data_IF_031763466283
#
_entry.id   IF_031763466283
#
_cell.length_a   1.000
_cell.length_b   1.000
_cell.length_c   1.000
_cell.angle_alpha   90.00
_cell.angle_beta   90.00
_cell.angle_gamma   90.00
#
_symmetry.space_group_name_H-M   'P 1'
#
loop_
_entity.id
_entity.type
_entity.pdbx_description
1 polymer ?
#
# COMPACT_ATOMS: atom_id res chain seq x y z
N UNK A 1 -16.99 18.57 16.58
CA UNK A 1 -17.67 18.86 15.30
C UNK A 1 -16.56 19.17 14.52
N UNK A 2 -15.86 18.42 13.35
CA UNK A 2 -15.37 18.58 12.02
C UNK A 2 -13.87 19.71 12.53
N UNK A 3 -12.52 19.06 12.15
CA UNK A 3 -12.16 18.87 10.45
C UNK A 3 -11.54 17.55 10.56
N UNK A 4 -12.05 16.15 10.00
CA UNK A 4 -10.89 15.41 9.28
C UNK A 4 -10.22 16.45 8.49
N UNK A 5 -8.80 16.32 8.00
CA UNK A 5 -8.34 16.98 6.99
C UNK A 5 -9.03 16.15 5.77
N UNK A 6 -9.92 17.38 4.89
CA UNK A 6 -10.20 16.68 3.83
C UNK A 6 -9.32 15.64 2.81
N UNK A 7 -9.52 14.48 2.30
CA UNK A 7 -8.75 13.48 1.14
C UNK A 7 -8.34 14.51 -0.17
N UNK A 8 -6.47 14.77 0.65
CA UNK A 8 -5.97 15.42 -0.37
C UNK A 8 -5.80 14.45 -1.93
N UNK A 9 -6.93 15.04 -3.21
CA UNK A 9 -7.02 14.60 -4.23
C UNK A 9 -6.01 13.67 -4.93
N UNK A 10 -6.06 12.36 -5.05
CA UNK A 10 -5.27 11.90 -6.19
C UNK A 10 -4.92 12.68 -7.17
N UNK A 11 -3.28 12.85 -7.31
CA UNK A 11 -3.17 13.42 -8.43
C UNK A 11 -3.26 12.94 -9.08
N UNK A 12 -3.44 13.45 -10.63
CA UNK A 12 -4.13 12.88 -11.70
C UNK A 12 -2.85 12.70 -12.82
N UNK A 13 -1.65 12.81 -12.62
CA UNK A 13 -0.42 12.63 -13.71
C UNK A 13 0.48 10.68 -13.28
N UNK A 14 0.11 10.92 -12.10
CA UNK A 14 0.91 9.41 -11.62
C UNK A 14 0.28 8.09 -11.78
N UNK A 15 -0.92 8.30 -12.30
CA UNK A 15 -1.61 6.88 -12.90
C UNK A 15 -0.99 6.62 -14.17
N UNK A 16 -0.27 7.53 -14.76
CA UNK A 16 -0.41 6.94 -16.06
C UNK A 16 0.85 5.97 -16.45
N UNK A 17 1.65 6.43 -15.08
CA UNK A 17 3.17 5.58 -15.29
C UNK A 17 3.33 4.85 -14.59
N UNK A 18 2.54 4.46 -13.64
CA UNK A 18 1.82 2.95 -12.71
C UNK A 18 1.38 2.14 -14.15
N UNK A 19 0.55 2.70 -14.71
CA UNK A 19 -0.31 1.85 -15.43
C UNK A 19 0.57 1.39 -16.96
N UNK A 20 1.51 2.04 -17.50
CA UNK A 20 2.45 1.95 -18.18
C UNK A 20 3.72 0.42 -17.71
N UNK A 21 3.61 0.67 -16.71
CA UNK A 21 4.39 -0.26 -15.86
C UNK A 21 3.66 -1.92 -15.76
N UNK A 22 2.16 -1.33 -15.54
CA UNK A 22 1.81 -3.04 -15.23
C UNK A 22 1.56 -3.60 -16.11
N UNK A 23 1.16 -2.36 -17.56
CA UNK A 23 1.40 -2.90 -19.20
C UNK A 23 2.38 -3.87 -18.95
N UNK A 24 3.59 -3.21 -18.94
CA UNK A 24 4.87 -3.68 -19.45
C UNK A 24 5.18 -5.15 -18.34
N UNK A 25 4.91 -5.00 -17.03
CA UNK A 25 5.20 -6.60 -16.38
C UNK A 25 4.16 -7.63 -16.86
N UNK A 26 3.28 -7.78 -17.58
CA UNK A 26 2.06 -8.21 -18.15
C UNK A 26 2.81 -8.68 -19.49
N UNK A 27 3.07 -8.12 -19.88
CA UNK A 27 3.89 -8.28 -21.16
C UNK A 27 5.00 -9.13 -21.17
N UNK A 28 5.85 -8.95 -20.01
CA UNK A 28 6.90 -9.72 -19.48
C UNK A 28 6.64 -10.95 -19.33
N UNK A 29 5.55 -10.80 -18.06
CA UNK A 29 4.80 -12.47 -18.00
C UNK A 29 4.33 -13.11 -19.03
N UNK A 30 4.14 -12.78 -20.10
CA UNK A 30 3.16 -13.29 -21.66
C UNK A 30 4.30 -14.21 -22.21
N UNK A 31 5.92 -12.69 -21.90
CA UNK A 31 6.98 -13.13 -22.79
C UNK A 31 7.56 -14.58 -22.46
N UNK A 32 7.74 -14.53 -21.06
CA UNK A 32 8.20 -15.43 -20.34
C UNK A 32 7.27 -16.94 -20.56
N UNK A 33 6.19 -16.43 -20.49
CA UNK A 33 4.91 -17.71 -20.67
C UNK A 33 5.24 -18.28 -22.52
N UNK A 34 5.52 -17.42 -23.47
CA UNK A 34 6.00 -17.75 -24.69
C UNK A 34 6.94 -18.82 -25.39
N UNK A 35 8.56 -18.18 -24.79
CA UNK A 35 9.40 -18.84 -23.95
C UNK A 35 9.29 -20.19 -23.31
N UNK A 36 8.62 -20.34 -22.24
CA UNK A 36 8.45 -21.89 -21.54
C UNK A 36 7.60 -22.61 -22.71
N UNK A 37 7.06 -22.19 -23.04
CA UNK A 37 6.02 -23.03 -24.89
C UNK A 37 7.15 -23.26 -25.81
N UNK A 38 8.14 -22.86 -26.17
CA UNK A 38 9.00 -22.88 -27.06
C UNK A 38 10.22 -23.42 -26.60
N UNK A 39 10.48 -23.75 -25.45
CA UNK A 39 11.59 -24.68 -25.12
C UNK A 39 11.28 -26.04 -24.74
N UNK A 40 9.85 -26.24 -24.67
CA UNK A 40 9.06 -27.52 -24.75
C UNK A 40 8.96 -27.88 -25.37
N UNK A 41 8.38 -27.54 -26.87
CA UNK A 41 8.32 -27.99 -28.15
C UNK A 41 9.72 -27.69 -29.04
N UNK A 42 10.95 -27.68 -28.13
CA UNK A 42 11.98 -27.46 -28.98
C UNK A 42 12.50 -28.50 -30.37
N UNK A 43 12.14 -27.04 -31.65
CA UNK A 43 12.10 -27.66 -32.59
C UNK A 43 13.79 -26.92 -33.52
N UNK A 44 14.83 -27.94 -34.17
CA UNK A 44 16.06 -27.07 -34.82
C UNK A 44 15.69 -25.96 -35.35
N UNK A 45 14.67 -25.95 -35.97
CA UNK A 45 14.34 -24.57 -36.54
C UNK A 45 13.82 -23.11 -35.65
N UNK A 46 13.46 -23.49 -34.39
CA UNK A 46 12.77 -22.65 -33.13
C UNK A 46 14.10 -22.06 -32.65
N UNK A 47 15.60 -22.32 -32.60
CA UNK A 47 16.64 -21.65 -31.65
C UNK A 47 17.02 -20.57 -32.65
N UNK A 48 16.12 -19.91 -33.37
CA UNK A 48 16.49 -18.52 -33.94
C UNK A 48 15.32 -17.67 -33.34
N UNK A 49 14.28 -17.99 -33.51
CA UNK A 49 12.96 -17.53 -32.29
C UNK A 49 13.13 -17.67 -31.12
N UNK A 50 14.10 -18.52 -30.36
CA UNK A 50 14.04 -18.74 -29.15
C UNK A 50 15.29 -17.41 -28.51
N UNK A 51 15.97 -16.98 -29.27
CA UNK A 51 17.09 -16.31 -29.22
C UNK A 51 16.50 -14.53 -29.40
N UNK A 52 15.47 -14.90 -30.61
CA UNK A 52 14.62 -13.41 -30.38
C UNK A 52 14.06 -13.35 -29.31
N UNK A 53 13.19 -13.67 -28.58
CA UNK A 53 12.64 -14.23 -27.87
C UNK A 53 13.10 -13.92 -26.43
N UNK A 54 14.36 -14.00 -26.03
CA UNK A 54 15.04 -13.74 -24.91
C UNK A 54 15.83 -12.73 -25.32
N UNK A 55 15.77 -12.39 -26.70
CA UNK A 55 16.64 -10.69 -26.94
C UNK A 55 15.16 -9.34 -26.50
N UNK A 56 14.09 -9.92 -27.50
CA UNK A 56 13.16 -9.45 -26.45
C UNK A 56 12.91 -9.06 -24.80
N UNK A 57 12.98 -10.17 -24.24
CA UNK A 57 12.81 -10.15 -23.32
C UNK A 57 13.75 -9.21 -22.11
N UNK A 58 14.72 -9.24 -22.89
CA UNK A 58 16.01 -8.46 -22.02
C UNK A 58 15.64 -7.04 -22.77
N UNK A 59 15.26 -6.82 -23.66
CA UNK A 59 15.04 -5.21 -23.81
C UNK A 59 13.55 -4.88 -22.94
N UNK A 60 12.75 -5.33 -22.38
CA UNK A 60 11.38 -5.24 -21.88
C UNK A 60 12.12 -5.18 -20.28
N UNK A 61 12.94 -6.14 -19.83
CA UNK A 61 13.23 -5.37 -18.85
C UNK A 61 14.33 -4.38 -18.20
N UNK A 62 15.18 -3.99 -19.42
CA UNK A 62 16.14 -3.00 -19.40
C UNK A 62 14.73 -1.40 -19.84
N UNK A 63 13.68 -2.13 -20.15
CA UNK A 63 12.73 -0.48 -20.30
C UNK A 63 12.02 -0.64 -18.90
N UNK A 64 12.25 -1.72 -18.46
CA UNK A 64 10.88 -1.81 -17.07
C UNK A 64 11.77 -1.47 -16.25
N UNK A 65 12.82 -1.56 -16.07
CA UNK A 65 14.35 -0.44 -15.16
C UNK A 65 14.29 0.53 -15.13
N UNK A 66 13.87 1.45 -16.60
CA UNK A 66 14.13 2.53 -16.76
C UNK A 66 12.86 3.39 -16.00
N UNK A 67 11.37 3.02 -16.42
CA UNK A 67 10.73 3.03 -16.23
C UNK A 67 10.04 3.62 -14.66
N UNK A 68 10.86 2.18 -13.69
CA UNK A 68 10.70 2.13 -12.40
C UNK A 68 11.49 3.01 -11.77
N UNK A 69 12.52 3.83 -12.41
CA UNK A 69 13.07 4.88 -12.05
C UNK A 69 12.39 6.04 -12.22
N UNK A 70 11.71 6.44 -12.73
CA UNK A 70 10.18 7.25 -12.94
C UNK A 70 9.23 7.13 -11.83
N UNK A 71 8.69 6.13 -11.05
CA UNK A 71 7.76 5.83 -10.46
C UNK A 71 8.19 6.20 -8.74
N UNK A 72 7.70 7.57 -8.39
CA UNK A 72 8.22 7.81 -6.85
C UNK A 72 6.90 7.52 -5.87
N UNK A 73 7.20 5.81 -6.05
CA UNK A 73 6.28 5.16 -4.57
C UNK A 73 6.86 4.84 -3.71
N UNK A 74 6.13 5.17 -2.45
CA UNK A 74 6.98 4.26 -1.30
C UNK A 74 6.26 3.06 -0.87
N UNK A 75 6.48 2.10 -0.48
CA UNK A 75 6.24 1.27 -0.38
C UNK A 75 6.38 0.60 1.30
N UNK A 76 5.24 0.83 2.45
CA UNK A 76 5.93 0.49 3.29
C UNK A 76 6.17 -1.41 3.49
N UNK A 77 7.41 -1.62 4.51
CA UNK A 77 8.11 -2.39 4.51
C UNK A 77 7.03 -3.96 4.59
N UNK A 78 5.87 -3.64 5.70
CA UNK A 78 4.51 -4.41 5.63
C UNK A 78 4.12 -5.03 4.71
N UNK A 79 3.86 -4.15 3.57
CA UNK A 79 3.47 -4.70 2.36
C UNK A 79 4.15 -5.90 1.77
N UNK A 80 5.47 -5.49 2.11
CA UNK A 80 6.62 -6.35 1.33
C UNK A 80 6.58 -7.82 1.65
N UNK A 81 6.95 -8.20 3.28
CA UNK A 81 6.33 -9.05 4.25
C UNK A 81 4.69 -9.59 3.72
N UNK A 82 3.61 -9.40 3.15
CA UNK A 82 2.29 -9.79 2.83
C UNK A 82 2.73 -10.49 1.44
N UNK A 83 3.46 -9.83 0.55
CA UNK A 83 4.01 -10.73 -0.59
C UNK A 83 4.56 -12.04 -0.15
N UNK A 84 5.83 -11.80 0.78
CA UNK A 84 6.47 -12.66 1.04
C UNK A 84 5.60 -14.04 1.66
N UNK A 85 4.57 -13.49 2.42
CA UNK A 85 3.78 -14.81 3.08
C UNK A 85 2.46 -15.22 2.19
N UNK A 86 2.52 -14.63 1.03
CA UNK A 86 1.18 -14.98 -0.02
C UNK A 86 -0.15 -14.32 1.21
N UNK A 87 0.01 -13.31 1.75
CA UNK A 87 -1.00 -12.83 1.96
C UNK A 87 -1.58 -11.42 1.58
N UNK A 88 -2.80 -11.32 0.88
CA UNK A 88 -3.54 -10.42 0.45
C UNK A 88 -2.95 -9.02 0.81
N UNK A 89 -2.31 -8.04 0.29
CA UNK A 89 -2.30 -6.98 0.76
C UNK A 89 -3.50 -6.00 1.42
N UNK A 90 -4.49 -5.76 0.68
CA UNK A 90 -5.87 -5.69 1.06
C UNK A 90 -6.35 -5.74 2.08
N UNK A 91 -5.82 -7.02 2.32
CA UNK A 91 -6.43 -7.67 3.73
C UNK A 91 -6.12 -7.01 4.65
N UNK A 92 -4.08 -7.26 4.74
CA UNK A 92 -3.64 -6.76 5.65
C UNK A 92 -4.04 -4.76 6.00
N UNK A 93 -4.26 -4.03 4.90
CA UNK A 93 -4.93 -2.66 4.92
C UNK A 93 -5.98 -2.48 5.38
N UNK A 94 -6.97 -3.58 5.26
CA UNK A 94 -8.46 -3.36 6.34
C UNK A 94 -7.68 -3.80 7.39
N UNK A 95 -7.61 -4.40 7.77
CA UNK A 95 -7.14 -4.96 9.21
C UNK A 95 -6.13 -4.11 10.20
N UNK A 96 -5.38 -3.61 9.38
CA UNK A 96 -4.66 -1.91 9.89
C UNK A 96 -5.76 -0.65 10.41
N UNK A 97 -6.23 -0.65 9.26
CA UNK A 97 -7.41 0.54 9.25
C UNK A 97 -8.70 -0.04 10.31
N UNK A 98 -8.79 -1.07 10.80
CA UNK A 98 -9.76 -1.53 11.52
C UNK A 98 -9.02 -1.45 12.57
N UNK A 99 -8.02 -1.87 13.14
CA UNK A 99 -6.65 -1.72 14.19
C UNK A 99 -7.20 -0.21 14.82
N UNK A 100 -6.68 0.24 13.81
CA UNK A 100 -6.08 2.19 14.12
C UNK A 100 -7.69 2.85 14.52
N UNK A 101 -8.67 2.65 13.63
CA UNK A 101 -9.70 3.10 13.81
C UNK A 101 -10.25 2.55 15.28
N UNK A 102 -10.11 1.43 15.85
CA UNK A 102 -10.31 0.75 17.27
C UNK A 102 -9.32 1.47 18.50
N UNK A 103 -8.22 1.73 18.36
CA UNK A 103 -7.27 2.13 19.05
C UNK A 103 -7.75 3.66 19.05
N UNK A 104 -8.11 4.63 18.17
CA UNK A 104 -8.22 5.76 17.88
C UNK A 104 -9.89 6.36 19.18
N UNK A 105 -10.87 5.66 19.55
CA UNK A 105 -12.01 5.37 19.63
C UNK A 105 -11.59 5.49 21.02
N UNK A 106 -10.88 4.14 21.14
CA UNK A 106 -10.06 3.63 23.02
C UNK A 106 -9.13 4.52 23.36
N UNK A 107 -8.60 5.80 22.46
CA UNK A 107 -7.50 6.83 23.08
C UNK A 107 -8.68 7.99 23.68
N UNK A 108 -9.77 7.91 22.49
CA UNK A 108 -10.20 9.33 22.70
C UNK A 108 -11.58 8.87 23.64
N UNK A 109 -12.21 7.39 24.04
CA UNK A 109 -12.71 7.31 25.07
C UNK A 109 -11.74 7.47 25.98
N UNK A 110 -10.48 6.87 26.51
CA UNK A 110 -9.79 7.87 27.73
C UNK A 110 -9.34 9.25 27.87
N UNK A 111 -9.72 9.85 26.96
CA UNK A 111 -9.10 11.17 27.10
C UNK A 111 -10.45 11.91 28.07
N UNK A 112 -11.42 11.62 27.12
CA UNK A 112 -12.99 11.71 27.83
C UNK A 112 -12.99 11.35 29.02
N UNK A 113 -12.79 10.69 29.68
CA UNK A 113 -13.05 10.04 31.07
C UNK A 113 -11.83 10.69 31.78
N UNK A 114 -10.87 10.98 31.36
CA UNK A 114 -9.63 11.71 32.06
C UNK A 114 -10.27 13.47 32.72
N UNK A 115 -10.90 13.76 31.27
CA UNK A 115 -11.11 15.06 31.12
C UNK A 115 -12.79 15.46 32.18
N UNK A 116 -13.56 14.29 32.36
CA UNK A 116 -14.60 13.88 33.57
C UNK A 116 -14.06 14.14 34.63
N UNK A 117 -12.88 13.12 34.42
CA UNK A 117 -12.39 13.23 36.41
C UNK A 117 -12.35 14.51 36.65
N UNK A 118 -11.46 15.37 35.38
CA UNK A 118 -10.92 16.35 36.27
C UNK A 118 -12.15 17.60 36.27
N UNK A 119 -12.96 17.49 35.46
CA UNK A 119 -14.41 18.70 35.31
C UNK A 119 -14.68 18.03 37.23
N UNK A 120 -14.94 16.84 37.44
CA UNK A 120 -15.49 16.23 38.86
C UNK A 120 -14.69 16.57 39.81
N UNK A 121 -13.57 16.63 40.16
CA UNK A 121 -12.62 17.07 41.01
C UNK A 121 -12.55 18.10 41.20
N UNK A 122 -12.29 19.26 39.91
CA UNK A 122 -12.95 20.62 40.32
C UNK A 122 -13.90 21.14 40.61
N UNK A 123 -15.26 20.77 40.29
CA UNK A 123 -16.43 21.00 41.38
C UNK A 123 -16.58 20.41 42.59
N UNK A 124 -16.22 19.58 42.92
CA UNK A 124 -16.08 19.36 44.54
C UNK A 124 -15.31 19.91 45.27
N UNK A 125 -14.58 20.20 44.90
CA UNK A 125 -13.18 21.24 45.38
C UNK A 125 -13.78 22.56 45.02
N UNK A 126 -14.52 22.95 44.29
CA UNK A 126 -14.98 24.41 44.38
C UNK A 126 -16.04 24.02 45.50
N UNK A 127 -17.10 23.26 45.23
CA UNK A 127 -18.43 22.81 45.91
C UNK A 127 -17.79 23.02 47.75
N UNK A 128 -16.74 22.49 48.32
CA UNK A 128 -15.97 22.15 49.24
C UNK A 128 -15.63 23.86 49.90
N UNK A 129 -14.60 24.33 48.75
CA UNK A 129 -14.92 26.05 49.25
C UNK A 129 -15.60 26.92 49.23
N UNK A 130 -17.13 26.60 49.00
CA UNK A 130 -18.45 27.70 49.48
C UNK A 130 -18.80 27.21 50.74
N UNK A 131 -18.75 25.96 51.04
CA UNK A 131 -19.68 25.89 52.06
C UNK A 131 -18.75 26.17 53.66
N UNK A 132 -17.32 26.89 53.34
CA UNK A 132 -16.85 27.51 54.72
C UNK A 132 -16.33 28.78 54.92
N UNK A 133 -17.91 29.50 54.35
CA UNK A 133 -18.03 30.95 54.64
C UNK A 133 -19.54 30.93 54.79
#
# INVERSE_FOLDING_TARGET
MSSFPSQNGLKPDESSDRDKVEDLLLEITEALAEIGVTVYDYQPESELLLHERVDKLIKKFSLLNSLSKNLNLSIPAEILNCIEENINPELYNKDFLERTAAENQFLNGKSIAISKLSSSLRKSLSKSSSISL
#
